data_IF_807131435408
#
_entry.id   IF_807131435408
#
_cell.length_a   1.000
_cell.length_b   1.000
_cell.length_c   1.000
_cell.angle_alpha   90.00
_cell.angle_beta   90.00
_cell.angle_gamma   90.00
#
_symmetry.space_group_name_H-M   'P 1'
#
loop_
_entity.id
_entity.type
_entity.pdbx_description
1 polymer ?
#
# COMPACT_ATOMS: atom_id res chain seq x y z
N UNK A 1 6.46 26.91 -49.03
CA UNK A 1 5.42 27.01 -49.98
C UNK A 1 4.92 25.50 -49.72
N UNK A 2 3.56 25.26 -49.77
CA UNK A 2 2.25 25.93 -49.77
C UNK A 2 1.65 25.68 -48.87
N UNK A 3 0.41 26.75 -47.87
CA UNK A 3 -0.35 26.42 -47.31
C UNK A 3 -1.43 25.95 -47.69
N UNK A 4 -2.25 24.65 -47.01
CA UNK A 4 -3.97 24.57 -47.15
C UNK A 4 -4.56 24.37 -45.76
N UNK A 5 -5.55 25.17 -46.03
CA UNK A 5 -6.38 25.44 -44.74
C UNK A 5 -7.66 24.71 -45.95
N UNK A 6 -8.56 24.33 -44.54
CA UNK A 6 -9.95 23.48 -44.86
C UNK A 6 -10.37 23.31 -43.09
N UNK A 7 -11.04 24.78 -42.88
CA UNK A 7 -12.21 25.13 -43.09
C UNK A 7 -13.51 24.61 -41.94
N UNK A 8 -13.89 24.76 -41.17
CA UNK A 8 -14.75 25.44 -40.58
C UNK A 8 -16.21 24.22 -40.61
N UNK A 9 -17.05 23.79 -39.56
CA UNK A 9 -18.25 23.37 -39.36
C UNK A 9 -18.49 23.43 -37.95
N UNK A 10 -19.27 24.88 -37.87
CA UNK A 10 -19.91 25.12 -36.79
C UNK A 10 -21.35 24.68 -36.91
N UNK A 11 -21.28 23.32 -35.42
CA UNK A 11 -23.18 22.95 -35.70
C UNK A 11 -23.18 23.66 -34.11
N UNK A 12 -24.50 24.72 -34.74
CA UNK A 12 -24.98 25.59 -33.14
C UNK A 12 -26.52 24.71 -32.60
N UNK A 13 -26.71 24.45 -31.72
CA UNK A 13 -27.74 24.45 -30.92
C UNK A 13 -29.14 23.88 -31.11
N UNK A 14 -29.08 22.74 -30.67
CA UNK A 14 -30.61 22.90 -30.08
C UNK A 14 -30.81 22.10 -28.40
N UNK A 15 -30.97 23.42 -28.14
CA UNK A 15 -31.78 22.90 -26.21
C UNK A 15 -33.25 22.65 -26.29
N UNK A 16 -33.57 21.38 -25.81
CA UNK A 16 -34.61 21.06 -26.55
C UNK A 16 -34.93 20.61 -24.12
N UNK A 17 -36.12 20.80 -23.28
CA UNK A 17 -36.36 20.50 -22.37
C UNK A 17 -37.29 18.70 -22.52
N UNK A 18 -36.88 18.21 -21.93
CA UNK A 18 -37.32 16.69 -21.83
C UNK A 18 -36.46 15.66 -21.81
N UNK A 19 -35.18 15.60 -21.20
CA UNK A 19 -34.87 13.88 -20.98
C UNK A 19 -35.50 13.52 -19.67
N UNK A 20 -36.23 12.83 -19.58
CA UNK A 20 -36.59 12.04 -18.52
C UNK A 20 -35.03 10.97 -17.89
N UNK A 21 -34.82 11.49 -16.78
CA UNK A 21 -33.40 10.54 -16.67
C UNK A 21 -33.78 9.20 -16.30
N UNK A 22 -32.98 8.42 -17.10
CA UNK A 22 -33.32 6.69 -16.10
C UNK A 22 -33.16 6.76 -14.72
N UNK A 23 -33.58 6.43 -13.78
CA UNK A 23 -33.18 6.38 -12.33
C UNK A 23 -32.48 5.44 -12.23
N UNK A 24 -31.02 6.08 -11.46
CA UNK A 24 -29.89 5.34 -11.10
C UNK A 24 -30.98 4.24 -10.04
N UNK A 25 -30.50 3.06 -10.18
CA UNK A 25 -31.19 1.70 -9.68
C UNK A 25 -29.89 2.00 -8.54
N UNK A 26 -31.07 2.42 -7.06
CA UNK A 26 -30.06 1.97 -6.26
C UNK A 26 -29.17 0.86 -6.12
N UNK A 27 -27.47 1.50 -5.94
CA UNK A 27 -26.72 0.50 -5.85
C UNK A 27 -26.99 -0.19 -4.05
N UNK A 28 -26.84 -1.75 -4.03
CA UNK A 28 -27.31 -1.93 -2.40
C UNK A 28 -25.97 -1.58 -1.84
N UNK A 29 -25.95 -0.81 -0.36
CA UNK A 29 -24.94 -0.64 0.32
C UNK A 29 -24.35 -2.12 0.45
N UNK A 30 -23.13 -2.06 0.22
CA UNK A 30 -22.14 -3.14 0.88
C UNK A 30 -22.05 -3.06 2.46
N UNK A 31 -22.35 -3.83 3.21
CA UNK A 31 -22.65 -4.33 4.39
C UNK A 31 -21.07 -3.86 5.04
N UNK A 32 -20.87 -2.79 5.80
CA UNK A 32 -19.54 -2.37 6.21
C UNK A 32 -18.98 -3.81 6.96
N UNK A 33 -17.89 -3.71 6.56
CA UNK A 33 -17.13 -5.05 7.45
C UNK A 33 -16.57 -4.96 8.45
N UNK A 34 -17.38 -5.55 10.05
CA UNK A 34 -16.66 -5.21 11.24
C UNK A 34 -15.21 -5.79 11.26
N UNK A 35 -13.94 -5.11 10.78
CA UNK A 35 -12.70 -5.65 11.34
C UNK A 35 -12.42 -5.68 12.69
N UNK A 36 -11.71 -6.87 13.11
CA UNK A 36 -11.27 -7.16 14.84
C UNK A 36 -10.41 -6.09 14.87
N UNK A 37 -10.19 -5.46 16.40
CA UNK A 37 -8.93 -4.48 16.12
C UNK A 37 -7.77 -5.36 16.18
N UNK A 38 -6.67 -4.73 15.81
CA UNK A 38 -5.50 -5.99 15.93
C UNK A 38 -4.51 -5.76 17.20
N UNK A 39 -4.42 -6.63 17.88
CA UNK A 39 -3.41 -6.16 19.33
C UNK A 39 -2.37 -7.17 19.40
N UNK A 40 -1.89 -7.71 18.41
CA UNK A 40 -0.69 -8.10 17.96
C UNK A 40 0.50 -7.31 17.75
N UNK A 41 1.35 -7.05 19.19
CA UNK A 41 2.41 -6.00 19.81
C UNK A 41 3.55 -7.20 19.08
N UNK A 42 4.91 -6.15 18.23
CA UNK A 42 6.16 -6.33 18.22
C UNK A 42 7.03 -5.18 18.96
N UNK A 43 7.92 -5.64 19.16
CA UNK A 43 9.32 -5.30 20.07
C UNK A 43 10.39 -4.95 18.29
N UNK A 44 10.84 -4.01 18.39
CA UNK A 44 12.28 -4.03 17.55
C UNK A 44 13.65 -4.81 18.38
N UNK A 45 14.53 -5.48 17.03
CA UNK A 45 15.14 -6.28 17.90
C UNK A 45 16.56 -5.92 17.40
N UNK A 46 16.77 -5.48 16.26
CA UNK A 46 17.29 -4.33 15.78
C UNK A 46 18.33 -2.75 16.50
N UNK A 47 19.64 -2.64 15.56
CA UNK A 47 20.01 -1.41 16.39
C UNK A 47 18.96 -0.57 16.44
N UNK A 48 18.87 -0.04 14.60
CA UNK A 48 18.11 0.93 13.75
C UNK A 48 17.43 0.01 12.83
N UNK A 49 15.90 0.01 12.55
CA UNK A 49 15.36 -0.79 11.35
C UNK A 49 14.40 0.02 10.78
N UNK A 50 14.91 0.43 9.22
CA UNK A 50 13.92 1.14 8.60
C UNK A 50 12.51 0.42 8.20
N UNK A 51 11.89 1.44 8.32
CA UNK A 51 9.82 1.56 7.85
C UNK A 51 10.01 1.71 6.41
N UNK A 52 9.83 0.90 5.82
CA UNK A 52 10.16 1.28 4.40
C UNK A 52 8.62 1.16 3.95
N UNK A 53 8.21 2.57 2.45
CA UNK A 53 6.96 2.12 1.67
C UNK A 53 7.56 1.10 1.19
N UNK A 54 6.91 0.04 -0.35
CA UNK A 54 7.30 0.15 -1.51
C UNK A 54 7.38 1.49 -2.18
N UNK A 55 8.07 1.68 -3.29
CA UNK A 55 7.53 3.49 -4.37
C UNK A 55 6.18 2.35 -5.09
N UNK A 56 6.41 3.82 -5.93
CA UNK A 56 4.50 3.57 -7.34
C UNK A 56 4.73 2.04 -8.05
N UNK A 57 6.08 1.89 -8.22
CA UNK A 57 6.70 1.07 -9.33
C UNK A 57 6.90 -0.41 -8.66
N UNK A 58 6.73 -0.35 -7.06
CA UNK A 58 7.08 -1.66 -7.03
C UNK A 58 5.57 -2.15 -6.55
N UNK A 59 5.75 -3.59 -6.59
CA UNK A 59 4.55 -4.24 -5.70
C UNK A 59 4.71 -4.03 -4.44
N UNK A 60 3.33 -4.89 -3.99
CA UNK A 60 2.82 -4.88 -2.70
C UNK A 60 3.65 -4.79 -1.23
N UNK A 61 4.79 -5.33 -1.90
CA UNK A 61 5.89 -5.60 -0.60
C UNK A 61 6.72 -4.89 -1.20
N UNK A 62 7.43 -4.23 0.10
CA UNK A 62 8.65 -3.50 0.22
C UNK A 62 9.70 -4.53 0.18
N UNK A 63 10.53 -3.65 -0.35
CA UNK A 63 12.12 -4.13 -0.43
C UNK A 63 13.55 -3.81 0.37
N UNK A 64 14.61 -4.23 0.67
CA UNK A 64 15.72 -3.51 0.91
C UNK A 64 16.06 -1.87 0.51
N UNK A 65 15.74 -1.76 -0.60
CA UNK A 65 16.09 -0.58 -1.61
C UNK A 65 14.80 0.59 -0.93
N UNK A 66 13.56 -0.35 -1.10
CA UNK A 66 12.59 0.49 -1.26
C UNK A 66 12.88 1.97 -0.58
N UNK A 67 11.82 2.62 -0.47
CA UNK A 67 12.44 4.17 0.34
C UNK A 67 11.92 4.18 1.87
N UNK A 68 12.53 4.60 2.74
CA UNK A 68 12.19 4.62 4.48
C UNK A 68 11.59 5.63 4.44
N UNK A 69 10.52 5.62 5.10
CA UNK A 69 9.44 6.42 5.75
C UNK A 69 9.88 6.99 7.23
N UNK A 70 10.19 5.90 7.94
CA UNK A 70 10.73 6.54 9.07
C UNK A 70 11.78 5.51 9.63
N UNK A 71 12.69 5.70 11.15
CA UNK A 71 12.82 4.61 11.38
C UNK A 71 12.59 4.15 12.90
N UNK A 72 12.82 3.03 13.34
CA UNK A 72 12.46 2.50 14.88
C UNK A 72 13.86 2.10 15.17
N UNK A 73 14.06 2.38 16.95
CA UNK A 73 15.25 2.17 17.57
C UNK A 73 15.12 1.01 18.50
N UNK A 74 15.42 0.11 18.77
CA UNK A 74 15.92 -1.72 19.65
C UNK A 74 14.62 -0.94 20.71
N UNK A 75 13.97 -1.59 20.99
CA UNK A 75 13.07 -1.71 22.01
C UNK A 75 11.46 -0.81 21.78
N UNK A 76 11.76 -0.50 20.25
CA UNK A 76 10.29 0.08 20.18
C UNK A 76 9.66 -0.47 19.92
N UNK A 77 8.06 -0.22 19.97
CA UNK A 77 7.00 -1.14 19.54
C UNK A 77 6.23 -1.17 18.75
N UNK A 78 5.31 -1.83 17.88
CA UNK A 78 4.65 -1.59 16.81
C UNK A 78 4.13 -2.54 16.79
N UNK A 79 2.25 -1.82 16.10
CA UNK A 79 0.96 -3.04 17.00
C UNK A 79 0.99 -3.21 14.88
N UNK A 80 1.05 -4.37 14.69
CA UNK A 80 1.25 -5.44 13.49
C UNK A 80 -0.09 -6.75 13.00
N UNK A 81 -0.58 -6.92 12.55
CA UNK A 81 -1.03 -8.26 12.32
C UNK A 81 -1.16 -8.54 10.56
N UNK A 82 -0.59 -7.59 9.81
CA UNK A 82 -0.76 -7.57 8.62
C UNK A 82 0.63 -8.12 8.31
N UNK A 83 0.57 -9.36 7.61
CA UNK A 83 2.04 -9.49 6.54
C UNK A 83 2.41 -9.34 5.41
N UNK A 84 3.09 -9.39 4.68
CA UNK A 84 3.34 -8.89 3.18
C UNK A 84 4.04 -9.89 3.36
N UNK A 85 4.24 -10.77 2.09
CA UNK A 85 5.14 -11.64 1.64
C UNK A 85 6.28 -11.56 0.54
N UNK A 86 7.20 -11.53 0.52
CA UNK A 86 8.05 -11.12 -1.05
C UNK A 86 7.71 -12.07 -1.19
N UNK A 87 7.69 -12.77 -2.69
CA UNK A 87 7.85 -13.80 -3.55
C UNK A 87 9.52 -13.79 -4.10
N UNK A 88 10.04 -14.83 -4.27
CA UNK A 88 11.40 -14.77 -5.15
C UNK A 88 11.29 -16.42 -5.43
N UNK A 89 12.03 -16.50 -6.75
CA UNK A 89 11.94 -17.69 -7.70
C UNK A 89 13.35 -18.60 -6.66
N UNK A 90 14.43 -17.24 -6.53
CA UNK A 90 15.58 -18.43 -5.42
C UNK A 90 15.92 -17.80 -4.30
N UNK A 91 16.39 -18.78 -3.68
CA UNK A 91 16.83 -17.39 -1.75
C UNK A 91 15.81 -16.80 -1.02
N UNK A 92 16.14 -16.11 0.13
CA UNK A 92 15.49 -15.27 0.97
C UNK A 92 15.05 -14.17 -0.04
N UNK A 93 14.26 -13.30 0.35
CA UNK A 93 13.59 -12.13 -0.60
C UNK A 93 14.63 -10.91 0.22
N UNK A 94 15.22 -10.71 1.11
CA UNK A 94 15.83 -10.05 2.15
C UNK A 94 16.90 -11.16 2.66
N UNK A 95 17.74 -9.70 3.38
CA UNK A 95 18.87 -9.94 4.53
C UNK A 95 18.73 -8.86 5.51
N UNK A 96 18.27 -9.05 6.69
CA UNK A 96 17.92 -7.95 7.61
C UNK A 96 18.01 -8.13 8.85
N UNK A 97 19.01 -7.40 10.19
CA UNK A 97 19.00 -7.92 11.34
C UNK A 97 19.71 -9.02 11.22
N UNK A 98 20.55 -9.70 10.86
CA UNK A 98 21.41 -10.81 10.56
C UNK A 98 20.94 -12.38 10.11
N UNK A 99 19.47 -11.85 9.69
CA UNK A 99 18.76 -13.05 9.39
C UNK A 99 18.39 -12.98 8.05
N UNK A 100 18.17 -14.01 7.24
CA UNK A 100 17.38 -13.84 6.12
C UNK A 100 15.71 -14.33 6.37
N UNK A 101 14.65 -13.78 5.41
CA UNK A 101 13.69 -13.52 5.56
C UNK A 101 13.13 -13.14 4.05
N UNK A 102 11.55 -13.82 4.22
CA UNK A 102 10.86 -13.75 3.25
C UNK A 102 9.96 -12.40 3.62
N UNK A 103 9.33 -11.83 4.88
CA UNK A 103 8.57 -11.87 5.42
C UNK A 103 8.01 -10.26 5.79
N UNK A 104 7.67 -9.64 5.92
CA UNK A 104 7.55 -7.96 6.05
C UNK A 104 6.37 -7.85 7.03
N UNK A 105 6.61 -7.54 7.81
CA UNK A 105 5.44 -6.52 8.94
C UNK A 105 4.59 -5.26 8.43
N UNK A 106 3.02 -5.24 7.97
CA UNK A 106 3.21 -4.02 7.37
C UNK A 106 2.47 -2.92 8.95
N UNK A 107 3.28 -1.86 9.13
CA UNK A 107 3.15 -1.02 9.77
C UNK A 107 2.45 0.32 9.70
N UNK A 108 2.12 1.32 11.07
CA UNK A 108 1.72 2.23 10.48
C UNK A 108 3.22 3.13 9.70
N UNK A 109 2.92 3.55 8.75
CA UNK A 109 4.19 4.22 8.04
C UNK A 109 4.59 3.42 6.83
N UNK A 110 4.68 1.87 6.88
CA UNK A 110 5.28 1.03 6.03
C UNK A 110 5.44 -0.39 6.06
N UNK A 111 6.48 -1.03 5.68
CA UNK A 111 6.46 -2.50 6.24
C UNK A 111 7.87 -2.28 6.57
N UNK A 112 8.39 -3.36 8.08
CA UNK A 112 9.27 -3.45 8.41
C UNK A 112 9.74 -5.31 8.37
N UNK A 113 11.12 -5.41 8.03
CA UNK A 113 11.94 -7.23 7.92
C UNK A 113 10.95 -7.52 9.07
N UNK A 114 10.39 -8.91 9.03
CA UNK A 114 9.89 -9.70 10.71
C UNK A 114 11.14 -10.11 11.06
N UNK A 115 12.50 -10.26 10.36
CA UNK A 115 13.48 -10.66 11.01
C UNK A 115 14.40 -9.68 12.27
N UNK A 116 13.58 -8.32 11.77
CA UNK A 116 14.35 -7.33 13.08
C UNK A 116 13.13 -7.24 13.92
N UNK A 117 12.22 -8.04 14.26
CA UNK A 117 10.98 -7.85 15.18
C UNK A 117 11.36 -9.22 15.79
N UNK A 118 10.49 -9.03 17.30
CA UNK A 118 10.17 -9.95 18.16
C UNK A 118 8.74 -9.92 18.40
N UNK A 119 7.75 -10.58 18.60
CA UNK A 119 6.47 -10.84 18.75
C UNK A 119 6.34 -10.40 20.43
N UNK A 120 5.71 -9.67 21.13
CA UNK A 120 5.56 -9.70 22.39
C UNK A 120 3.87 -9.34 22.93
N UNK A 121 3.71 -10.31 23.60
CA UNK A 121 2.46 -11.09 23.60
C UNK A 121 1.22 -9.51 24.08
N UNK A 122 0.32 -9.76 23.69
CA UNK A 122 -0.85 -8.40 23.64
C UNK A 122 -1.12 -8.06 25.58
N UNK A 123 -0.83 -6.85 25.54
CA UNK A 123 -1.40 -7.06 27.10
C UNK A 123 -2.80 -7.15 27.77
#
# INVERSE_FOLDING_TARGET
MTRLITACVLAAALIGPGAAWPSAAAVPARPAATSTPCTTVWEVTGKKVAVRRPAWNEGPVAKPDSPVDHSLRRGQRVTSCIVAIARTERGPAYRACGRHGSTWRVVPGGQIPQTCLKKVGGR
#
